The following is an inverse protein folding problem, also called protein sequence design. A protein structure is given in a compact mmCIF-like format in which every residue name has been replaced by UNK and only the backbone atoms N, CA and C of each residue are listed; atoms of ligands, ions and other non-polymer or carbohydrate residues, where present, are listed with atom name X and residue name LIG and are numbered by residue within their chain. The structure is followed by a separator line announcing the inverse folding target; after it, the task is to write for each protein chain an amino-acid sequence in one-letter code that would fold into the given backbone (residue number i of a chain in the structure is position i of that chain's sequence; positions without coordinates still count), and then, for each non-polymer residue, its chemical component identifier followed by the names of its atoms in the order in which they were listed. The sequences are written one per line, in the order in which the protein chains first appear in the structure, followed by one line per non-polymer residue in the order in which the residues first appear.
data_IF_124120117686
#
_entry.id   IF_124120117686
#
_cell.length_a   1.000
_cell.length_b   1.000
_cell.length_c   1.000
_cell.angle_alpha   90.00
_cell.angle_beta   90.00
_cell.angle_gamma   90.00
#
_symmetry.space_group_name_H-M   'P 1'
#
loop_
_entity.id
_entity.type
_entity.pdbx_description
1 polymer ?
#
# COMPACT_ATOMS: atom_id res chain seq x y z
N UNK A 1 14.70 -41.28 -34.66
CA UNK A 1 14.43 -40.10 -34.06
C UNK A 1 13.58 -40.37 -32.91
N UNK A 2 14.56 -40.36 -31.01
CA UNK A 2 13.89 -40.85 -30.32
C UNK A 2 13.32 -39.46 -29.44
N UNK A 3 11.91 -39.51 -29.56
CA UNK A 3 10.90 -38.55 -28.66
C UNK A 3 11.43 -39.44 -27.24
N UNK A 4 11.95 -37.75 -26.87
CA UNK A 4 12.44 -37.94 -24.85
C UNK A 4 10.51 -37.68 -24.78
N UNK A 5 10.35 -38.21 -23.54
CA UNK A 5 9.21 -38.73 -22.76
C UNK A 5 8.62 -37.73 -22.15
N UNK A 6 7.52 -36.59 -22.30
CA UNK A 6 7.07 -35.98 -21.66
C UNK A 6 6.87 -36.07 -20.67
N UNK A 7 6.98 -36.71 -19.76
CA UNK A 7 7.11 -37.27 -17.98
C UNK A 7 8.73 -36.89 -17.53
N UNK A 8 9.63 -36.46 -18.60
CA UNK A 8 10.76 -36.40 -18.32
C UNK A 8 10.99 -34.79 -18.03
N UNK A 9 10.40 -34.13 -18.98
CA UNK A 9 10.24 -32.54 -18.82
C UNK A 9 9.33 -31.96 -17.65
N UNK A 10 8.93 -32.55 -17.28
CA UNK A 10 7.45 -32.27 -16.37
C UNK A 10 8.27 -32.02 -14.93
N UNK A 11 9.26 -33.50 -14.68
CA UNK A 11 9.80 -34.05 -13.60
C UNK A 11 11.11 -32.95 -13.44
N UNK A 12 11.59 -32.55 -14.36
CA UNK A 12 12.59 -31.36 -14.38
C UNK A 12 12.43 -29.99 -13.95
N UNK A 13 11.09 -29.53 -14.52
CA UNK A 13 10.33 -28.10 -14.35
C UNK A 13 10.15 -28.54 -12.77
N UNK A 14 9.46 -29.22 -12.47
CA UNK A 14 8.91 -30.06 -10.67
C UNK A 14 10.30 -29.49 -9.72
N UNK A 15 11.42 -30.28 -10.25
CA UNK A 15 12.61 -29.96 -8.93
C UNK A 15 13.23 -28.60 -9.56
N UNK A 16 13.28 -27.80 -10.80
CA UNK A 16 13.53 -26.76 -10.67
C UNK A 16 13.03 -25.63 -10.01
N UNK A 17 11.62 -26.12 -9.54
CA UNK A 17 10.61 -25.19 -9.02
C UNK A 17 11.00 -25.34 -7.74
N UNK A 18 11.06 -26.37 -7.52
CA UNK A 18 11.82 -26.93 -5.80
C UNK A 18 13.05 -26.70 -5.73
N UNK A 19 14.04 -26.47 -6.60
CA UNK A 19 15.08 -26.03 -6.03
C UNK A 19 15.00 -24.36 -5.53
N UNK A 20 14.56 -23.62 -6.60
CA UNK A 20 13.93 -22.15 -6.50
C UNK A 20 13.68 -21.77 -5.19
N UNK A 21 12.57 -22.73 -4.72
CA UNK A 21 12.17 -22.44 -3.50
C UNK A 21 12.81 -22.77 -2.29
N UNK A 22 13.54 -23.51 -2.49
CA UNK A 22 14.81 -23.86 -1.20
C UNK A 22 15.68 -22.78 -1.67
N UNK A 23 15.96 -22.29 -2.25
CA UNK A 23 16.82 -21.02 -1.89
C UNK A 23 16.33 -20.04 -1.65
N UNK A 24 15.00 -19.68 -1.72
CA UNK A 24 14.34 -18.41 -1.54
C UNK A 24 14.07 -19.11 -0.11
N UNK A 25 13.83 -20.10 0.37
CA UNK A 25 13.42 -20.11 1.97
C UNK A 25 15.43 -19.96 2.53
N UNK A 26 16.21 -20.35 2.32
CA UNK A 26 17.32 -20.54 2.83
C UNK A 26 17.88 -19.13 3.11
N UNK A 27 17.86 -18.09 1.79
CA UNK A 27 17.80 -16.75 1.46
C UNK A 27 17.13 -15.77 2.52
N UNK A 28 15.76 -16.21 2.87
CA UNK A 28 14.97 -15.87 3.90
C UNK A 28 15.55 -15.62 5.39
N UNK A 29 15.59 -17.38 5.80
CA UNK A 29 16.17 -17.73 7.07
C UNK A 29 17.60 -16.95 7.61
N UNK A 30 18.83 -17.00 6.60
CA UNK A 30 19.90 -15.96 6.74
C UNK A 30 19.62 -14.86 6.85
N UNK A 31 18.70 -14.17 5.99
CA UNK A 31 18.66 -12.28 6.49
C UNK A 31 17.99 -12.22 7.65
N UNK A 32 17.05 -12.94 8.30
CA UNK A 32 16.36 -12.72 9.20
C UNK A 32 17.36 -12.75 10.46
N UNK A 33 18.16 -13.71 9.98
CA UNK A 33 19.03 -14.14 11.13
C UNK A 33 20.67 -13.27 11.24
N UNK A 34 21.13 -12.83 10.32
CA UNK A 34 22.54 -11.84 9.82
C UNK A 34 22.42 -10.64 9.50
N UNK A 35 21.27 -10.40 8.74
CA UNK A 35 21.21 -9.29 7.88
C UNK A 35 21.73 -9.02 6.51
N UNK A 36 21.83 -7.67 5.36
CA UNK A 36 21.54 -8.23 4.23
C UNK A 36 22.98 -8.34 4.08
N UNK A 37 23.70 -7.62 4.55
CA UNK A 37 25.08 -7.70 4.47
C UNK A 37 26.34 -8.48 4.76
N UNK A 38 25.96 -9.59 5.42
CA UNK A 38 26.60 -10.43 6.72
C UNK A 38 25.99 -11.62 6.33
N UNK A 39 25.40 -11.75 5.11
CA UNK A 39 24.68 -12.52 3.87
C UNK A 39 24.83 -13.19 2.61
N UNK A 40 26.10 -13.53 2.56
CA UNK A 40 26.64 -14.46 1.07
C UNK A 40 25.77 -15.10 0.56
N UNK A 41 25.88 -14.86 -1.31
CA UNK A 41 25.38 -15.94 -1.77
C UNK A 41 26.21 -17.50 -1.56
N UNK A 42 26.85 -17.75 -1.14
CA UNK A 42 27.71 -19.17 -0.78
C UNK A 42 27.24 -19.86 0.25
N UNK A 43 26.93 -18.89 1.54
CA UNK A 43 25.87 -18.99 2.62
C UNK A 43 24.81 -19.45 2.30
N UNK A 44 24.17 -18.86 1.39
CA UNK A 44 22.49 -19.35 0.67
C UNK A 44 23.00 -20.83 -0.33
N UNK A 45 23.67 -20.73 -0.68
CA UNK A 45 23.76 -21.97 -1.58
C UNK A 45 23.89 -23.03 -0.83
N UNK A 46 25.07 -23.06 0.25
CA UNK A 46 25.16 -24.26 1.62
C UNK A 46 24.06 -24.53 2.21
N UNK A 47 23.29 -23.30 2.31
CA UNK A 47 22.29 -23.47 3.39
C UNK A 47 20.83 -24.25 2.51
N UNK A 48 20.62 -24.38 1.13
CA UNK A 48 20.02 -24.17 0.56
C UNK A 48 20.59 -25.98 -0.69
N UNK A 49 21.58 -26.49 -0.31
CA UNK A 49 21.77 -27.90 -0.49
C UNK A 49 22.40 -27.52 -2.10
N UNK A 50 23.00 -26.70 -2.56
CA UNK A 50 23.11 -26.23 -4.12
C UNK A 50 24.53 -25.65 -4.21
N UNK A 51 25.07 -25.94 -5.51
CA UNK A 51 26.12 -25.23 -6.13
C UNK A 51 25.88 -23.50 -6.38
N UNK A 52 26.37 -22.82 -6.11
CA UNK A 52 26.89 -21.53 -5.68
C UNK A 52 26.81 -20.95 -7.59
N UNK A 53 27.19 -21.65 -8.76
CA UNK A 53 26.25 -20.98 -9.69
C UNK A 53 24.97 -21.52 -10.09
N UNK A 54 24.82 -22.61 -9.48
CA UNK A 54 22.69 -22.51 -9.64
C UNK A 54 22.45 -21.43 -9.03
N UNK A 55 22.76 -20.97 -7.87
CA UNK A 55 21.94 -19.52 -7.42
C UNK A 55 22.27 -18.59 -8.43
N UNK A 56 23.65 -18.15 -9.07
CA UNK A 56 23.38 -17.56 -9.75
C UNK A 56 22.85 -17.61 -10.84
N UNK A 57 23.27 -18.53 -11.51
CA UNK A 57 21.80 -19.06 -13.17
C UNK A 57 20.62 -18.91 -12.60
N UNK A 58 19.98 -18.89 -11.36
CA UNK A 58 18.47 -18.86 -11.18
C UNK A 58 17.97 -17.21 -10.99
N UNK A 59 18.76 -16.62 -10.32
CA UNK A 59 18.60 -15.29 -9.79
C UNK A 59 19.32 -14.21 -10.12
N UNK A 60 20.72 -14.63 -11.16
CA UNK A 60 21.72 -13.58 -11.48
C UNK A 60 22.31 -12.72 -10.32
N UNK A 61 22.00 -12.09 -9.67
CA UNK A 61 22.74 -11.06 -8.56
C UNK A 61 21.97 -11.37 -6.89
N UNK A 62 22.89 -11.22 -5.95
CA UNK A 62 21.77 -11.08 -4.57
C UNK A 62 20.69 -10.00 -4.62
N UNK A 63 21.22 -8.61 -5.25
CA UNK A 63 19.96 -7.86 -4.83
C UNK A 63 18.55 -8.27 -5.71
N UNK A 64 18.82 -9.04 -6.39
CA UNK A 64 17.55 -9.93 -7.49
C UNK A 64 17.29 -11.00 -6.47
N UNK A 65 17.83 -11.73 -6.25
CA UNK A 65 17.50 -13.14 -5.10
C UNK A 65 16.60 -12.35 -3.77
N UNK A 66 17.28 -11.62 -3.13
CA UNK A 66 16.30 -10.72 -2.12
C UNK A 66 14.83 -9.94 -2.22
N UNK A 67 15.03 -9.56 -3.42
CA UNK A 67 13.77 -8.93 -4.41
C UNK A 67 12.72 -10.20 -4.10
N UNK A 68 13.25 -11.31 -5.50
CA UNK A 68 12.00 -12.34 -5.27
C UNK A 68 11.75 -13.12 -3.59
N UNK A 69 12.68 -13.21 -2.68
CA UNK A 69 12.33 -13.04 -1.25
C UNK A 69 11.31 -12.17 -1.13
N UNK A 70 11.51 -11.17 -1.05
CA UNK A 70 9.96 -10.10 -0.81
C UNK A 70 9.05 -10.10 -1.43
N UNK A 71 8.84 -10.37 -2.80
CA UNK A 71 8.16 -10.63 -3.71
C UNK A 71 7.10 -11.65 -2.91
N UNK A 72 8.14 -12.87 -2.63
CA UNK A 72 7.55 -14.56 -1.97
C UNK A 72 6.69 -14.22 -0.42
N UNK A 73 7.16 -13.23 0.29
CA UNK A 73 6.80 -12.57 1.55
C UNK A 73 5.17 -11.50 1.42
N UNK A 74 5.21 -11.28 0.51
CA UNK A 74 4.04 -10.10 0.30
C UNK A 74 3.29 -10.85 -0.31
N UNK A 75 3.28 -12.05 -1.31
CA UNK A 75 1.99 -12.91 -1.63
C UNK A 75 1.75 -13.67 -1.21
N UNK A 76 2.82 -14.53 -0.78
CA UNK A 76 2.76 -16.24 -0.36
C UNK A 76 3.00 -16.71 -1.01
N UNK A 77 2.76 -18.31 -1.24
CA UNK A 77 3.31 -19.35 -2.25
C UNK A 77 2.18 -18.91 -3.63
N UNK A 78 1.32 -18.40 -3.10
CA UNK A 78 0.72 -18.02 -4.91
C UNK A 78 1.77 -17.51 -6.10
N UNK A 79 1.33 -17.49 -7.13
CA UNK A 79 2.15 -16.90 -8.16
C UNK A 79 1.76 -15.28 -8.26
N UNK A 80 2.48 -14.34 -8.10
CA UNK A 80 2.74 -12.75 -8.32
C UNK A 80 0.82 -12.55 -9.33
N UNK A 81 1.17 -13.59 -10.03
CA UNK A 81 -0.25 -12.68 -11.21
C UNK A 81 -1.45 -13.39 -10.43
N UNK A 82 -1.77 -14.44 -9.88
CA UNK A 82 -3.10 -15.01 -9.01
C UNK A 82 -3.53 -14.04 -7.93
N UNK A 83 -2.59 -12.51 -7.33
CA UNK A 83 -3.30 -12.64 -6.52
C UNK A 83 -5.09 -11.66 -6.64
N UNK A 84 -5.25 -11.29 -8.22
CA UNK A 84 -5.92 -11.10 -8.27
C UNK A 84 -7.46 -11.61 -7.80
N UNK A 85 -7.06 -13.05 -8.10
CA UNK A 85 -7.76 -13.76 -7.80
C UNK A 85 -8.55 -14.68 -6.04
N UNK A 86 -7.86 -14.00 -5.31
CA UNK A 86 -8.04 -14.45 -4.05
C UNK A 86 -9.32 -13.92 -3.34
N UNK A 87 -9.88 -14.67 -2.66
CA UNK A 87 -11.12 -14.40 -2.06
C UNK A 87 -11.66 -12.64 -1.70
N UNK A 88 -10.24 -12.23 -1.15
CA UNK A 88 -10.43 -11.15 -0.64
C UNK A 88 -10.66 -9.89 -1.55
N UNK A 89 -9.67 -9.93 -2.85
CA UNK A 89 -10.85 -9.03 -3.67
C UNK A 89 -11.99 -9.00 -4.58
N UNK A 90 -12.42 -10.02 -4.60
CA UNK A 90 -13.65 -10.66 -4.85
C UNK A 90 -14.68 -9.48 -3.86
N UNK A 91 -14.48 -10.06 -2.53
CA UNK A 91 -15.12 -9.43 -1.34
C UNK A 91 -14.54 -7.96 -1.74
N UNK A 92 -13.81 -7.50 -1.51
CA UNK A 92 -13.13 -5.66 -1.85
C UNK A 92 -14.14 -4.83 -3.02
N UNK A 93 -14.44 -6.16 -3.84
CA UNK A 93 -15.33 -5.63 -5.41
C UNK A 93 -16.75 -5.78 -4.94
N UNK A 94 -17.23 -6.11 -3.64
CA UNK A 94 -18.90 -6.65 -4.27
C UNK A 94 -19.03 -5.32 -3.03
N UNK A 95 -18.09 -4.82 -1.92
CA UNK A 95 -18.54 -4.36 -0.49
C UNK A 95 -18.90 -2.80 -1.16
N UNK A 96 -20.15 -2.69 -0.33
CA UNK A 96 -21.27 -1.71 -0.68
C UNK A 96 -20.91 -0.11 0.57
N UNK A 97 -20.79 -0.95 1.51
CA UNK A 97 -20.86 -0.28 2.72
C UNK A 97 -18.86 0.18 2.98
N UNK A 98 -18.44 1.43 2.81
CA UNK A 98 -17.29 2.28 2.93
C UNK A 98 -16.41 2.36 3.81
N UNK A 99 -16.98 1.59 4.95
CA UNK A 99 -16.27 1.58 6.49
C UNK A 99 -15.74 0.34 6.47
N UNK A 100 -16.40 -0.81 5.67
CA UNK A 100 -16.23 -2.15 5.68
C UNK A 100 -15.33 -2.43 4.76
N UNK A 101 -15.61 -1.70 3.74
CA UNK A 101 -14.26 -1.95 2.65
C UNK A 101 -13.04 -1.72 3.25
N UNK A 102 -12.86 -0.48 3.86
CA UNK A 102 -11.66 0.08 4.60
C UNK A 102 -10.97 -0.63 5.20
N UNK A 103 -12.18 -1.09 6.23
CA UNK A 103 -12.02 -2.06 7.25
C UNK A 103 -11.05 -3.82 6.28
N UNK A 104 -11.55 -4.19 5.44
CA UNK A 104 -11.16 -5.45 4.65
C UNK A 104 -9.88 -4.75 4.23
N UNK A 105 -9.36 -4.00 3.23
CA UNK A 105 -8.37 -3.68 3.32
C UNK A 105 -7.55 -3.51 4.20
N UNK A 106 -7.87 -2.91 5.28
CA UNK A 106 -6.46 -2.79 6.43
C UNK A 106 -6.36 -3.91 7.13
N UNK A 107 -6.96 -4.70 6.94
CA UNK A 107 -6.86 -5.97 7.30
C UNK A 107 -6.14 -7.14 6.55
N UNK A 108 -6.34 -7.10 4.88
CA UNK A 108 -5.41 -7.59 3.82
C UNK A 108 -3.95 -6.98 4.25
N UNK A 109 -3.89 -5.69 4.00
CA UNK A 109 -3.07 -4.93 4.35
C UNK A 109 -1.97 -5.15 5.29
N UNK A 110 -2.74 -5.01 6.25
CA UNK A 110 -1.91 -5.50 7.99
C UNK A 110 -1.15 -6.86 7.92
N UNK A 111 -1.65 -7.80 7.47
CA UNK A 111 -1.29 -9.21 7.39
C UNK A 111 -0.13 -9.39 6.22
N UNK A 112 0.08 -8.19 5.11
CA UNK A 112 1.03 -8.13 4.48
C UNK A 112 2.11 -7.51 5.10
N UNK A 113 1.95 -6.63 5.87
CA UNK A 113 3.01 -5.45 6.64
C UNK A 113 3.56 -6.71 7.95
N UNK A 114 2.46 -7.16 8.67
CA UNK A 114 3.18 -8.57 9.29
C UNK A 114 4.26 -8.86 9.00
N UNK A 115 4.13 -9.56 8.13
CA UNK A 115 5.09 -10.57 7.02
C UNK A 115 5.75 -9.90 6.69
N UNK A 116 6.11 -8.79 6.01
CA UNK A 116 7.40 -8.18 5.14
C UNK A 116 8.03 -7.21 6.22
N UNK A 117 7.31 -6.63 7.44
CA UNK A 117 8.32 -5.77 8.48
C UNK A 117 9.50 -6.40 8.68
N UNK A 118 9.43 -7.47 9.35
CA UNK A 118 10.76 -8.14 9.72
C UNK A 118 11.98 -8.48 8.29
N UNK A 119 11.53 -8.62 7.13
CA UNK A 119 12.41 -8.55 6.38
C UNK A 119 12.95 -7.76 5.66
N UNK A 120 11.98 -6.06 5.70
CA UNK A 120 12.07 -4.81 5.32
C UNK A 120 13.39 -4.79 6.53
N UNK A 121 13.08 -4.99 8.13
CA UNK A 121 14.71 -4.36 9.24
C UNK A 121 15.16 -5.06 8.69
N UNK A 122 15.53 -6.28 8.47
CA UNK A 122 16.42 -7.53 7.87
C UNK A 122 17.74 -6.46 6.91
N UNK A 123 16.50 -6.34 5.68
CA UNK A 123 17.73 -5.70 4.50
C UNK A 123 17.92 -4.37 5.07
N UNK A 124 17.72 -3.70 5.66
CA UNK A 124 18.29 -2.43 6.23
C UNK A 124 18.45 -0.89 5.01
N UNK A 125 19.44 -0.11 4.94
CA UNK A 125 19.34 0.98 4.57
C UNK A 125 20.64 0.48 3.23
N UNK A 126 21.20 -0.30 3.35
CA UNK A 126 22.45 -1.09 2.57
C UNK A 126 21.91 -1.90 1.38
N UNK A 127 20.58 -2.00 1.67
CA UNK A 127 20.15 -2.84 0.62
C UNK A 127 20.03 -2.32 -0.98
N UNK A 128 21.01 -2.50 -1.78
CA UNK A 128 20.82 -2.20 -3.13
C UNK A 128 19.56 -2.21 -4.20
N UNK A 129 18.58 -1.14 -4.08
CA UNK A 129 17.34 -1.51 -4.38
C UNK A 129 17.32 -1.43 -6.39
N UNK A 130 17.51 -2.78 -6.80
CA UNK A 130 17.47 -3.25 -8.28
C UNK A 130 16.35 -1.62 -8.82
N UNK A 131 16.44 -0.76 -9.41
CA UNK A 131 14.89 0.18 -9.53
C UNK A 131 14.02 -0.86 -10.59
N UNK A 132 14.42 -1.86 -11.18
CA UNK A 132 13.76 -2.52 -11.55
C UNK A 132 12.35 -3.12 -10.59
N UNK A 133 13.28 -3.59 -10.10
CA UNK A 133 12.19 -4.31 -8.66
C UNK A 133 11.50 -3.21 -7.73
N UNK A 134 12.15 -2.30 -7.39
CA UNK A 134 11.43 -1.17 -6.98
C UNK A 134 9.95 -0.77 -7.42
N UNK A 135 10.66 -0.02 -8.99
CA UNK A 135 9.42 -0.44 -9.46
C UNK A 135 8.11 -1.02 -9.62
N UNK A 136 8.41 -2.83 -9.96
CA UNK A 136 7.20 -3.39 -10.20
C UNK A 136 7.06 -3.72 -8.74
N UNK A 137 7.52 -3.11 -7.35
CA UNK A 137 6.78 -3.25 -6.24
C UNK A 137 6.09 -1.81 -5.57
N UNK A 138 6.22 -0.95 -6.76
CA UNK A 138 5.56 0.11 -6.38
C UNK A 138 4.16 0.38 -7.09
N UNK A 139 4.50 -0.48 -8.13
CA UNK A 139 3.67 -0.82 -9.39
C UNK A 139 2.52 -2.00 -8.88
N UNK A 140 2.77 -2.31 -7.69
CA UNK A 140 2.09 -3.92 -7.16
C UNK A 140 1.28 -3.39 -5.82
N UNK A 141 1.68 -2.08 -5.50
CA UNK A 141 1.21 -1.42 -4.18
C UNK A 141 0.50 -0.87 -4.71
N UNK A 142 0.96 0.28 -5.89
CA UNK A 142 -0.60 1.34 -6.42
C UNK A 142 -1.86 0.38 -7.39
N UNK A 143 -1.92 -1.18 -7.65
CA UNK A 143 -2.76 -1.58 -7.91
C UNK A 143 -3.70 -2.41 -6.83
N UNK A 144 -3.27 -2.48 -5.97
CA UNK A 144 -3.57 -2.94 -4.29
C UNK A 144 -4.47 -1.87 -4.46
N UNK A 145 -3.64 -0.38 -3.43
CA UNK A 145 -4.28 0.57 -3.12
C UNK A 145 -5.25 1.03 -4.46
N UNK A 146 -5.23 0.94 -5.71
CA UNK A 146 -6.24 1.40 -6.47
C UNK A 146 -7.29 0.09 -6.58
N UNK A 147 -7.46 -0.66 -6.10
CA UNK A 147 -8.81 -1.61 -6.15
C UNK A 147 -9.85 -0.88 -4.80
N UNK A 148 -9.04 -0.81 -3.47
CA UNK A 148 -9.87 -0.16 -2.58
C UNK A 148 -10.37 1.57 -2.80
N UNK A 149 -9.31 2.02 -3.30
CA UNK A 149 -9.93 3.99 -4.06
C UNK A 149 -11.04 3.53 -4.88
N UNK A 150 -10.10 2.87 -5.79
CA UNK A 150 -11.59 2.77 -6.91
C UNK A 150 -13.03 2.71 -7.06
N UNK A 151 -12.84 1.32 -5.90
CA UNK A 151 -14.38 1.03 -5.52
C UNK A 151 -14.92 1.78 -4.77
N UNK A 152 -13.74 2.91 -3.98
CA UNK A 152 -14.96 4.19 -3.22
C UNK A 152 -15.07 5.15 -3.84
N UNK A 153 -14.42 4.76 -5.21
CA UNK A 153 -15.06 6.17 -6.06
C UNK A 153 -16.06 5.63 -6.59
N UNK A 154 -16.11 4.09 -6.92
CA UNK A 154 -17.59 3.43 -7.64
C UNK A 154 -18.83 3.89 -7.29
N UNK A 155 -18.72 3.58 -5.51
CA UNK A 155 -19.92 3.71 -5.21
C UNK A 155 -20.02 5.10 -4.34
N UNK A 156 -19.76 6.61 -4.89
CA UNK A 156 -19.80 7.59 -4.74
C UNK A 156 -19.96 8.09 -3.46
N UNK A 157 -18.79 6.90 -2.44
CA UNK A 157 -18.19 7.44 -1.24
C UNK A 157 -16.97 8.57 -0.15
N UNK A 158 -15.98 8.59 -1.56
CA UNK A 158 -15.34 9.58 -1.42
C UNK A 158 -15.45 10.78 -1.04
N UNK A 159 -15.33 11.67 -0.16
CA UNK A 159 -15.73 13.09 0.20
C UNK A 159 -16.14 14.30 -0.35
N UNK A 160 -16.23 15.18 -0.86
CA UNK A 160 -16.49 15.78 -1.25
C UNK A 160 -15.17 16.58 -2.06
N UNK A 161 -14.59 17.07 -3.48
CA UNK A 161 -13.63 17.45 -3.47
C UNK A 161 -12.64 16.33 -3.41
N UNK A 162 -12.16 15.11 -3.10
CA UNK A 162 -11.20 14.30 -3.09
C UNK A 162 -11.81 13.59 -4.32
N UNK A 163 -10.38 13.41 -5.34
CA UNK A 163 -9.86 12.79 -6.24
C UNK A 163 -9.44 11.08 -6.23
N UNK A 164 -9.32 10.13 -6.83
CA UNK A 164 -9.31 9.05 -6.46
C UNK A 164 -7.65 9.43 -6.30
N UNK A 165 -6.81 10.05 -7.25
CA UNK A 165 -5.24 10.52 -7.23
C UNK A 165 -4.82 10.88 -5.74
N UNK A 166 -5.87 11.81 -5.17
CA UNK A 166 -5.48 11.72 -4.29
C UNK A 166 -5.67 11.34 -2.67
N UNK A 167 -6.67 10.47 -2.65
CA UNK A 167 -6.91 9.13 -2.30
C UNK A 167 -5.79 8.69 -2.13
N UNK A 168 -5.60 7.93 -3.02
CA UNK A 168 -4.57 7.65 -2.72
C UNK A 168 -3.02 7.58 -2.57
N UNK A 169 -2.78 8.82 -2.82
CA UNK A 169 -1.55 9.82 -2.11
C UNK A 169 -1.82 9.36 -0.54
N UNK A 170 -2.73 10.20 0.03
CA UNK A 170 -3.29 9.85 1.32
C UNK A 170 -2.56 8.60 2.05
N UNK A 171 -2.98 7.87 1.31
CA UNK A 171 -3.35 6.28 1.72
C UNK A 171 -1.36 5.98 1.39
N UNK A 172 -0.81 6.33 0.84
CA UNK A 172 0.50 6.10 0.62
C UNK A 172 1.60 6.57 1.65
N UNK A 173 1.12 7.78 2.15
CA UNK A 173 1.54 8.64 2.95
C UNK A 173 1.79 8.17 4.07
N UNK A 174 0.14 7.72 4.80
CA UNK A 174 -0.12 7.08 5.93
C UNK A 174 0.18 5.63 6.53
N UNK A 175 0.02 4.91 5.09
CA UNK A 175 -0.01 3.38 5.56
C UNK A 175 1.52 2.98 4.72
N UNK A 176 2.23 3.02 5.62
CA UNK A 176 3.71 2.39 5.08
C UNK A 176 4.31 1.42 5.87
N UNK A 177 5.25 0.57 5.63
CA UNK A 177 5.69 -0.30 6.22
C UNK A 177 6.46 0.02 7.69
N UNK A 178 6.92 1.12 7.26
CA UNK A 178 7.75 1.70 8.65
C UNK A 178 7.41 2.42 9.22
N UNK A 179 5.85 2.99 9.41
CA UNK A 179 4.80 3.61 10.26
C UNK A 179 4.57 2.27 11.16
N UNK A 180 4.34 1.19 10.54
CA UNK A 180 3.48 0.27 11.06
C UNK A 180 4.12 -0.89 11.79
N UNK A 181 5.71 -0.67 11.68
CA UNK A 181 7.00 -1.59 12.22
C UNK A 181 7.17 -0.15 13.42
N UNK A 182 7.43 0.76 13.06
CA UNK A 182 7.48 1.97 14.90
C UNK A 182 6.67 1.73 15.66
N UNK A 183 5.12 1.80 14.75
CA UNK A 183 3.83 1.93 15.90
C UNK A 183 4.22 0.09 17.10
N UNK A 184 4.00 -0.60 15.90
CA UNK A 184 3.77 -1.90 16.65
C UNK A 184 5.11 -2.86 17.10
N UNK A 185 6.15 -2.45 16.81
CA UNK A 185 7.48 -3.11 17.58
C UNK A 185 8.44 -2.17 18.39
N UNK A 186 8.52 -0.90 17.70
CA UNK A 186 8.96 0.05 18.93
C UNK A 186 8.50 0.99 19.73
N UNK A 187 6.85 1.13 19.48
CA UNK A 187 6.23 1.47 20.46
C UNK A 187 5.25 0.65 21.27
N UNK A 188 5.20 -0.09 21.10
CA UNK A 188 4.12 -1.60 21.71
C UNK A 188 2.55 -1.56 21.21
N UNK A 189 2.05 -0.83 19.99
CA UNK A 189 0.99 -0.90 19.90
C UNK A 189 0.89 -2.35 19.30
N UNK A 190 -0.11 -2.98 19.67
CA UNK A 190 -0.83 -4.08 18.95
C UNK A 190 -1.45 -4.09 17.83
N UNK A 191 -1.20 -5.06 17.17
CA UNK A 191 -2.02 -5.35 15.57
C UNK A 191 -3.27 -4.58 15.35
N UNK A 192 -4.00 -5.01 16.63
CA UNK A 192 -5.16 -4.50 16.70
C UNK A 192 -5.70 -3.16 17.03
N UNK A 193 -4.83 -2.27 17.51
CA UNK A 193 -4.34 -0.78 17.89
C UNK A 193 -4.40 -0.34 16.32
N UNK A 194 -3.13 -0.87 15.48
CA UNK A 194 -3.00 0.01 14.14
C UNK A 194 -4.00 -0.19 13.19
N UNK A 195 -4.77 -1.41 13.25
CA UNK A 195 -5.82 -1.59 12.45
C UNK A 195 -6.85 -1.07 13.13
N UNK A 196 -7.19 -0.30 14.18
CA UNK A 196 -8.39 0.73 14.37
C UNK A 196 -8.25 1.90 13.69
N UNK A 197 -7.07 2.43 14.48
CA UNK A 197 -6.30 3.58 14.29
C UNK A 197 -6.46 3.62 12.64
N UNK A 198 -5.89 2.76 11.83
CA UNK A 198 -5.71 3.15 10.22
C UNK A 198 -7.18 3.37 9.38
N UNK A 199 -8.33 2.55 10.35
CA UNK A 199 -9.15 2.23 10.00
C UNK A 199 -9.82 3.31 10.04
N UNK A 200 -9.83 3.93 10.91
CA UNK A 200 -10.37 5.20 11.74
C UNK A 200 -9.61 6.35 11.10
N UNK A 201 -8.56 6.50 10.45
CA UNK A 201 -7.89 7.89 9.83
C UNK A 201 -8.49 7.70 8.46
N UNK A 202 -8.29 6.59 7.79
CA UNK A 202 -8.66 6.71 6.48
C UNK A 202 -10.17 6.90 6.24
N UNK A 203 -10.75 6.58 6.96
CA UNK A 203 -12.31 6.50 7.10
C UNK A 203 -12.54 8.36 7.42
N UNK A 204 -11.90 8.39 8.61
CA UNK A 204 -12.12 10.35 8.67
C UNK A 204 -11.27 11.34 7.46
N UNK A 205 -10.62 10.76 6.61
CA UNK A 205 -9.89 11.24 5.87
C UNK A 205 -10.50 10.95 4.16
N UNK A 206 -11.19 9.75 4.12
CA UNK A 206 -11.50 9.49 2.63
C UNK A 206 -12.90 9.45 2.66
N UNK A 207 -13.87 9.24 3.23
CA UNK A 207 -15.27 8.94 3.38
C UNK A 207 -15.94 10.50 3.44
N UNK A 208 -16.96 10.72 2.81
CA UNK A 208 -17.89 11.51 3.41
C UNK A 208 -18.74 11.45 4.86
N UNK A 209 -18.85 12.75 5.34
CA UNK A 209 -19.19 12.49 6.53
C UNK A 209 -20.64 12.07 6.95
N UNK A 210 -21.55 11.11 7.49
CA UNK A 210 -22.82 10.67 7.72
C UNK A 210 -23.50 11.83 7.71
N UNK A 211 -23.36 12.99 8.36
CA UNK A 211 -24.53 13.82 7.71
C UNK A 211 -24.32 15.15 7.14
N UNK A 212 -23.64 15.07 6.04
CA UNK A 212 -23.29 15.92 4.80
C UNK A 212 -24.26 15.85 3.90
N UNK A 213 -25.47 16.43 4.08
CA UNK A 213 -26.49 16.55 2.80
C UNK A 213 -26.30 16.70 1.89
N UNK A 214 -26.44 16.09 0.58
CA UNK A 214 -25.71 16.11 -0.73
C UNK A 214 -26.12 17.55 -0.68
N UNK A 215 -25.26 18.38 -1.65
CA UNK A 215 -24.96 19.69 -1.52
C UNK A 215 -25.15 20.85 -1.14
N UNK A 216 -24.36 21.00 0.14
CA UNK A 216 -24.35 22.54 0.60
C UNK A 216 -23.73 23.31 -0.22
N UNK A 217 -23.52 23.75 -1.52
CA UNK A 217 -23.04 24.68 -2.08
C UNK A 217 -23.94 25.18 -2.85
N UNK A 218 -25.29 24.36 -2.93
CA UNK A 218 -26.33 25.54 -3.27
C UNK A 218 -26.65 26.54 -2.37
N UNK A 219 -26.29 26.62 -1.11
CA UNK A 219 -26.52 27.47 -0.21
C UNK A 219 -26.17 28.97 -0.24
N UNK A 220 -24.72 28.41 -0.78
CA UNK A 220 -24.14 29.67 -0.68
C UNK A 220 -23.94 30.60 -1.67
N UNK A 221 -24.83 30.11 -2.85
CA UNK A 221 -25.32 31.06 -3.65
C UNK A 221 -26.60 32.33 -3.36
N UNK A 222 -27.27 31.97 -2.67
CA UNK A 222 -28.74 32.77 -2.46
C UNK A 222 -27.87 33.67 -1.33
N UNK A 223 -26.95 34.06 -0.93
CA UNK A 223 -26.30 34.80 0.70
C UNK A 223 -25.88 36.24 -0.37
N UNK A 224 -25.95 36.44 -1.60
CA UNK A 224 -24.87 37.59 -2.17
C UNK A 224 -26.07 38.65 -2.41
N UNK A 225 -27.56 38.72 -2.79
CA UNK A 225 -28.48 39.39 -3.22
C UNK A 225 -29.28 40.62 -2.72
N UNK A 226 -29.41 39.90 -1.55
CA UNK A 226 -29.59 40.92 -0.64
C UNK A 226 -29.40 41.51 0.84
N UNK A 227 -28.80 42.56 0.13
CA UNK A 227 -28.01 43.83 0.76
C UNK A 227 -29.29 44.87 0.58
N UNK A 228 -29.75 45.65 2.02
CA UNK A 228 -31.13 46.10 2.11
C UNK A 228 -29.71 47.80 2.06
N UNK A 229 -31.18 48.16 1.57
CA UNK A 229 -30.79 49.49 0.50
C UNK A 229 -30.40 50.41 1.58
N UNK A 230 -29.11 51.66 1.34
CA UNK A 230 -29.22 52.81 1.67
C UNK A 230 -30.36 53.51 1.56
N UNK A 231 -31.16 54.13 2.34
CA UNK A 231 -31.71 55.32 2.62
C UNK A 231 -30.96 56.20 2.97
N UNK A 232 -30.95 57.36 1.83
CA UNK A 232 -30.55 58.62 1.92
C UNK A 232 -31.40 59.28 2.68
N UNK A 233 -31.25 60.41 3.54
CA UNK A 233 -31.28 60.95 4.19
C UNK A 233 -30.74 62.42 4.06
N UNK A 234 -31.17 63.39 2.97
CA UNK A 234 -31.07 64.65 3.00
C UNK A 234 -31.36 65.42 4.24
N UNK A 235 -30.62 66.24 4.74
CA UNK A 235 -30.51 67.77 5.24
C UNK A 235 -29.07 68.09 5.66
N UNK A 236 -28.63 69.39 5.37
CA UNK A 236 -29.13 70.29 5.04
C UNK A 236 -28.62 71.40 6.50
N UNK A 237 -27.88 72.68 6.04
CA UNK A 237 -27.88 73.57 6.29
C UNK A 237 -26.59 74.10 7.42
N UNK A 238 -25.89 74.88 7.33
CA UNK A 238 -25.59 75.88 8.28
C UNK A 238 -24.23 76.11 8.74
N UNK A 239 -23.51 76.80 8.03
CA UNK A 239 -22.70 78.30 8.67
C UNK A 239 -22.19 78.14 10.11
N UNK A 240 -20.92 78.79 9.97
CA UNK A 240 -20.35 79.44 10.93
C UNK A 240 -18.23 79.09 11.29
N UNK A 241 -17.95 79.56 10.40
CA UNK A 241 -17.10 80.93 10.91
C UNK A 241 -16.25 80.81 12.57
N UNK A 242 -14.61 81.10 11.78
CA UNK A 242 -13.96 81.66 13.28
C UNK A 242 -13.40 80.60 13.77
N UNK A 243 -12.09 80.39 14.24
CA UNK A 243 -10.71 81.88 14.09
C UNK A 243 -9.67 80.90 14.88
N UNK A 244 -8.91 81.38 14.59
CA UNK A 244 -7.29 81.27 15.32
C UNK A 244 -7.00 79.77 15.26
#
# INVERSE_FOLDING_TARGET
MKVKPVATRARRRDQAAQTRVRILDAAYRLLLAGGYEATTIQMVAEAAGVAVQTVYFVFGTKGRLYSEVENRVVLGDAPSEQWRERPWVTQMQQETDPRKLLAIFVEVDTDIKSRISPFVSALGPAFPSDPTSVAARDRGRDDFFGLVVGRLDAIGALRDGMTPSHAMDIIRVVNTTEAYADLTTRRGWTVADWKEWLTNLLSGQLLRAPSDPPDSRARLSTWSSEAPGSTRSSRGGGSGARGR
#
